data_IF_868838205224
#
_entry.id   IF_868838205224
#
_cell.length_a   1.000
_cell.length_b   1.000
_cell.length_c   1.000
_cell.angle_alpha   90.00
_cell.angle_beta   90.00
_cell.angle_gamma   90.00
#
_symmetry.space_group_name_H-M   'P 1'
#
loop_
_entity.id
_entity.type
_entity.pdbx_description
1 polymer ?
#
# COMPACT_ATOMS: atom_id res chain seq x y z
N UNK A 1 7.63 -19.27 -13.28
CA UNK A 1 7.41 -18.01 -13.61
C UNK A 1 6.25 -17.86 -14.71
N UNK A 2 6.35 -17.99 -15.97
CA UNK A 2 5.44 -17.96 -16.81
C UNK A 2 4.31 -18.01 -16.78
N UNK A 3 3.47 -19.67 -16.46
CA UNK A 3 2.37 -19.86 -15.91
C UNK A 3 1.76 -19.06 -14.51
N UNK A 4 2.31 -18.44 -13.87
CA UNK A 4 1.79 -17.67 -12.79
C UNK A 4 1.64 -16.38 -13.05
N UNK A 5 2.80 -15.78 -14.46
CA UNK A 5 2.58 -14.42 -14.92
C UNK A 5 0.95 -14.04 -15.70
N UNK A 6 0.48 -15.47 -16.69
CA UNK A 6 -0.56 -15.55 -17.49
C UNK A 6 -1.96 -14.82 -16.69
N UNK A 7 -2.40 -15.10 -15.36
CA UNK A 7 -3.73 -14.88 -14.89
C UNK A 7 -3.25 -12.98 -14.94
N UNK A 8 -2.43 -12.88 -14.32
CA UNK A 8 -2.42 -11.12 -13.96
C UNK A 8 -2.49 -10.36 -15.52
N UNK A 9 -1.80 -10.92 -16.45
CA UNK A 9 -1.68 -10.68 -17.93
C UNK A 9 -2.93 -10.55 -18.50
N UNK A 10 -3.44 -11.67 -18.48
CA UNK A 10 -4.67 -11.94 -19.53
C UNK A 10 -5.74 -10.87 -18.33
N UNK A 11 -5.82 -10.33 -17.56
CA UNK A 11 -7.26 -10.00 -16.24
C UNK A 11 -6.82 -8.17 -16.81
N UNK A 12 -5.35 -8.00 -17.19
CA UNK A 12 -5.08 -6.43 -17.42
C UNK A 12 -5.39 -5.79 -18.59
N UNK A 13 -5.30 -7.25 -19.88
CA UNK A 13 -5.42 -6.77 -21.10
C UNK A 13 -7.25 -7.03 -21.37
N UNK A 14 -7.89 -8.22 -20.34
CA UNK A 14 -9.43 -7.79 -20.61
C UNK A 14 -9.96 -6.46 -19.80
N UNK A 15 -9.53 -5.96 -18.89
CA UNK A 15 -9.36 -4.46 -18.63
C UNK A 15 -9.13 -3.51 -19.51
N UNK A 16 -7.98 -3.51 -20.11
CA UNK A 16 -7.81 -2.82 -21.40
C UNK A 16 -8.88 -2.88 -22.56
N UNK A 17 -8.95 -4.22 -22.55
CA UNK A 17 -10.09 -4.10 -23.80
C UNK A 17 -11.65 -3.63 -23.50
N UNK A 18 -12.15 -3.66 -22.34
CA UNK A 18 -13.21 -3.06 -21.67
C UNK A 18 -13.18 -1.69 -22.06
N UNK A 19 -12.02 -0.82 -21.46
CA UNK A 19 -12.02 -0.08 -21.45
C UNK A 19 -12.06 0.84 -22.92
N UNK A 20 -10.83 0.05 -24.29
CA UNK A 20 -10.95 0.12 -25.35
C UNK A 20 -12.45 0.77 -26.18
N UNK A 21 -13.31 -0.36 -25.94
CA UNK A 21 -14.47 -0.75 -26.32
C UNK A 21 -15.43 0.33 -25.84
N UNK A 22 -15.29 1.09 -24.58
CA UNK A 22 -15.96 2.07 -24.21
C UNK A 22 -16.20 3.18 -24.61
N UNK A 23 -16.53 4.67 -24.58
CA UNK A 23 -16.53 5.80 -25.22
C UNK A 23 -15.51 6.45 -25.25
N UNK A 24 -14.36 5.88 -24.43
CA UNK A 24 -12.69 6.64 -24.87
C UNK A 24 -12.65 7.10 -23.68
N UNK A 25 -13.25 6.83 -22.18
CA UNK A 25 -12.94 7.88 -21.18
C UNK A 25 -11.75 7.44 -20.47
N UNK A 26 -11.27 7.99 -20.06
CA UNK A 26 -10.05 8.08 -19.05
C UNK A 26 -9.82 7.42 -17.62
N UNK A 27 -9.53 6.20 -18.05
CA UNK A 27 -9.77 5.08 -16.82
C UNK A 27 -8.42 5.07 -16.28
N UNK A 28 -7.78 5.23 -15.12
CA UNK A 28 -6.78 4.67 -14.18
C UNK A 28 -6.56 3.60 -14.24
N UNK A 29 -5.64 3.02 -14.57
CA UNK A 29 -5.26 1.52 -14.48
C UNK A 29 -3.88 0.94 -13.96
N UNK A 30 -4.05 0.80 -12.55
CA UNK A 30 -2.93 0.35 -11.47
C UNK A 30 -2.68 -0.91 -11.42
N UNK A 31 -2.10 -1.49 -11.18
CA UNK A 31 -1.10 -2.71 -10.32
C UNK A 31 -1.04 -2.86 -9.11
N UNK A 32 -1.54 -3.78 -8.03
CA UNK A 32 -1.16 -3.50 -6.88
C UNK A 32 -0.64 -5.04 -6.26
N UNK A 33 0.37 -4.95 -5.70
CA UNK A 33 1.18 -6.41 -5.56
C UNK A 33 1.69 -6.63 -3.75
N UNK A 34 1.75 -7.98 -3.92
CA UNK A 34 2.34 -8.14 -2.74
C UNK A 34 4.09 -8.67 -3.04
N UNK A 35 4.88 -8.18 -3.02
CA UNK A 35 6.75 -8.56 -2.95
C UNK A 35 6.76 -9.52 -3.17
N UNK A 36 6.66 -10.32 -2.17
CA UNK A 36 7.40 -11.68 -1.82
C UNK A 36 6.17 -12.08 -0.53
N UNK A 37 6.23 -13.43 -0.98
CA UNK A 37 4.72 -14.23 0.27
C UNK A 37 5.44 -15.38 0.39
N UNK A 38 5.10 -15.64 2.03
CA UNK A 38 6.03 -16.98 2.79
C UNK A 38 5.56 -18.11 2.44
N UNK A 39 3.84 -18.20 1.86
CA UNK A 39 3.74 -19.65 1.60
C UNK A 39 4.39 -20.45 0.87
N UNK A 40 4.36 -21.73 0.49
CA UNK A 40 4.79 -22.47 -0.49
C UNK A 40 3.82 -23.25 -1.46
N UNK A 41 4.07 -23.17 -2.79
CA UNK A 41 4.38 -22.16 -3.00
C UNK A 41 4.43 -20.88 -3.15
N UNK A 42 5.47 -20.18 -2.82
CA UNK A 42 5.06 -18.58 -2.91
C UNK A 42 5.69 -18.01 -3.84
N UNK A 43 5.99 -16.55 -3.70
CA UNK A 43 6.62 -15.60 -4.52
C UNK A 43 8.04 -14.99 -4.63
N UNK A 44 8.84 -14.77 -4.59
CA UNK A 44 9.84 -14.44 -4.23
C UNK A 44 10.10 -12.66 -5.37
N UNK A 45 11.00 -11.83 -4.59
CA UNK A 45 10.99 -10.90 -5.42
C UNK A 45 11.20 -10.83 -7.00
N UNK A 46 12.44 -11.90 -7.08
CA UNK A 46 12.56 -11.77 -8.63
C UNK A 46 11.25 -12.55 -9.10
N UNK A 47 10.27 -12.93 -8.63
CA UNK A 47 9.27 -13.46 -9.46
C UNK A 47 8.75 -12.08 -9.69
N UNK A 48 8.29 -11.31 -8.61
CA UNK A 48 7.50 -10.16 -9.09
C UNK A 48 8.21 -9.33 -10.05
N UNK A 49 9.50 -9.23 -10.02
CA UNK A 49 9.97 -8.08 -11.00
C UNK A 49 10.06 -8.94 -12.34
N UNK A 50 9.97 -10.04 -12.39
CA UNK A 50 10.02 -10.67 -13.84
C UNK A 50 8.19 -10.27 -14.29
N UNK A 51 7.48 -10.10 -13.66
CA UNK A 51 5.60 -10.12 -13.48
C UNK A 51 5.70 -8.26 -14.05
N UNK A 52 6.03 -7.60 -13.38
CA UNK A 52 6.10 -6.29 -13.38
C UNK A 52 6.51 -5.75 -14.57
N UNK A 53 7.94 -6.33 -15.13
CA UNK A 53 8.64 -5.65 -16.34
C UNK A 53 7.75 -6.45 -17.69
N UNK A 54 6.43 -7.81 -17.07
CA UNK A 54 6.01 -8.05 -18.55
C UNK A 54 4.76 -7.25 -18.41
N UNK A 55 4.38 -6.50 -16.91
CA UNK A 55 3.26 -6.12 -16.93
C UNK A 55 3.33 -4.36 -17.66
N UNK A 56 4.32 -4.07 -17.34
CA UNK A 56 4.83 -2.85 -18.24
C UNK A 56 4.94 -2.81 -19.80
N UNK A 57 4.87 -3.69 -20.17
CA UNK A 57 4.74 -3.52 -22.17
C UNK A 57 3.04 -3.38 -22.45
N UNK A 58 2.09 -3.16 -21.22
CA UNK A 58 1.14 -2.79 -21.44
C UNK A 58 0.91 -1.77 -20.60
N UNK A 59 -0.20 -0.94 -20.89
CA UNK A 59 -0.81 0.15 -20.59
C UNK A 59 -1.40 0.07 -18.92
N UNK A 60 0.09 0.57 -18.16
CA UNK A 60 -0.87 0.62 -16.94
C UNK A 60 -0.35 2.15 -16.27
N UNK A 61 -1.06 2.77 -15.55
CA UNK A 61 -1.05 3.98 -14.83
C UNK A 61 0.10 4.30 -13.12
N UNK A 62 -0.24 3.21 -12.50
CA UNK A 62 0.62 2.97 -11.59
C UNK A 62 1.21 1.79 -11.37
N UNK A 63 2.33 1.31 -10.32
CA UNK A 63 2.48 0.26 -9.97
C UNK A 63 2.16 0.65 -8.12
N UNK A 64 1.78 -0.48 -7.44
CA UNK A 64 1.43 -0.19 -5.80
C UNK A 64 2.50 -1.40 -5.08
N UNK A 65 2.91 -1.09 -4.69
CA UNK A 65 3.51 -1.93 -3.09
C UNK A 65 2.38 -2.28 -2.52
N UNK A 66 2.17 -3.44 -1.70
CA UNK A 66 1.35 -3.85 -0.83
C UNK A 66 2.47 -4.50 0.54
N UNK A 67 2.79 -3.54 1.08
CA UNK A 67 3.39 -3.91 2.35
C UNK A 67 3.32 -3.33 3.65
N UNK A 68 3.72 -3.69 4.70
CA UNK A 68 3.30 -3.13 6.06
C UNK A 68 4.21 -1.57 6.61
N UNK A 69 5.20 -1.46 6.13
CA UNK A 69 5.99 -0.51 6.30
C UNK A 69 6.64 -0.26 4.68
N UNK A 70 7.11 1.15 4.48
CA UNK A 70 7.58 1.62 2.93
C UNK A 70 9.00 0.98 3.35
N UNK A 71 9.52 1.07 4.20
CA UNK A 71 11.33 0.49 4.00
C UNK A 71 11.24 -0.42 3.51
N UNK A 72 10.18 -2.12 4.29
CA UNK A 72 10.06 -3.24 4.43
C UNK A 72 11.50 -3.89 3.49
N UNK A 73 12.27 -4.33 4.11
CA UNK A 73 13.22 -5.46 2.90
C UNK A 73 12.75 -6.71 2.76
N UNK A 74 13.73 -7.43 2.71
CA UNK A 74 13.22 -9.15 2.42
C UNK A 74 12.41 -9.89 3.61
N UNK A 75 11.25 -10.50 3.14
CA UNK A 75 11.41 -11.41 4.23
C UNK A 75 11.03 -12.53 4.08
N UNK A 76 11.71 -13.18 2.88
CA UNK A 76 12.60 -14.36 2.52
C UNK A 76 14.05 -14.59 3.08
N UNK A 77 14.58 -13.87 2.58
CA UNK A 77 16.29 -13.46 2.78
C UNK A 77 16.44 -12.08 4.27
N UNK A 78 16.20 -12.82 5.67
CA UNK A 78 16.09 -11.79 6.39
C UNK A 78 17.55 -11.20 7.14
N UNK A 79 18.43 -11.54 6.54
CA UNK A 79 20.13 -11.47 6.53
C UNK A 79 20.28 -10.19 5.59
N UNK A 80 19.35 -9.83 4.45
CA UNK A 80 19.49 -8.69 3.67
C UNK A 80 18.02 -7.63 3.93
N UNK A 81 18.75 -6.38 4.76
CA UNK A 81 18.19 -5.43 5.04
C UNK A 81 17.93 -4.13 4.33
N UNK A 82 18.46 -4.64 2.51
CA UNK A 82 18.08 -3.30 1.85
C UNK A 82 16.42 -3.35 1.26
N UNK A 83 16.08 -2.00 1.63
CA UNK A 83 14.84 -1.54 1.13
C UNK A 83 14.08 -2.44 0.00
N UNK A 84 12.90 -2.99 -0.09
CA UNK A 84 12.55 -3.85 -1.50
C UNK A 84 12.12 -2.74 -2.27
N UNK A 85 12.27 -1.22 -2.40
CA UNK A 85 11.85 -0.59 -3.07
C UNK A 85 13.36 -0.11 -3.83
N UNK A 86 14.66 0.09 -3.32
CA UNK A 86 15.92 0.27 -3.61
C UNK A 86 16.51 -0.82 -4.92
N UNK A 87 15.82 -1.83 -4.50
CA UNK A 87 15.91 -3.36 -5.28
C UNK A 87 15.18 -3.21 -6.67
N UNK A 88 13.59 -3.17 -6.54
CA UNK A 88 13.02 -2.51 -7.32
C UNK A 88 13.60 -1.43 -8.05
N UNK A 89 13.92 -0.10 -7.75
CA UNK A 89 14.37 0.99 -8.71
C UNK A 89 16.11 0.44 -9.85
N UNK A 90 16.84 -0.61 -8.59
CA UNK A 90 17.70 -1.33 -9.44
C UNK A 90 17.39 -1.94 -11.11
N UNK A 91 16.13 -2.86 -10.71
CA UNK A 91 15.88 -4.02 -11.31
C UNK A 91 14.92 -3.95 -12.59
N UNK A 92 14.26 -2.82 -12.39
CA UNK A 92 12.85 -2.48 -13.06
C UNK A 92 13.60 -2.02 -14.94
N UNK A 93 12.23 -2.19 -15.98
CA UNK A 93 13.16 -2.39 -17.31
C UNK A 93 13.01 -0.99 -17.59
N UNK A 94 13.17 -0.05 -18.34
CA UNK A 94 13.05 1.04 -19.19
C UNK A 94 11.23 1.20 -18.95
N UNK A 95 11.00 0.83 -20.00
CA UNK A 95 8.90 0.58 -19.44
C UNK A 95 8.47 0.87 -17.86
N UNK A 96 8.87 -0.12 -17.68
CA UNK A 96 8.54 -0.19 -15.98
C UNK A 96 9.24 1.31 -15.32
N UNK A 97 10.62 1.71 -15.64
CA UNK A 97 10.64 2.92 -15.00
C UNK A 97 10.15 3.87 -15.31
N UNK A 98 9.06 3.92 -16.62
CA UNK A 98 8.20 5.18 -17.31
C UNK A 98 6.99 4.85 -15.97
N UNK A 99 6.57 3.86 -15.11
CA UNK A 99 5.69 4.18 -14.77
C UNK A 99 5.55 4.62 -13.26
N UNK A 100 5.17 5.22 -12.68
CA UNK A 100 4.92 5.54 -10.85
C UNK A 100 5.21 4.88 -10.51
N UNK A 101 5.07 4.70 -9.08
CA UNK A 101 5.55 3.95 -8.19
C UNK A 101 4.74 4.20 -7.01
N UNK A 102 3.69 3.57 -6.70
CA UNK A 102 3.21 3.79 -4.99
C UNK A 102 3.67 3.40 -3.78
N UNK A 103 4.08 3.73 -2.87
CA UNK A 103 4.55 3.41 -1.66
C UNK A 103 3.19 3.24 -0.38
N UNK A 104 3.46 2.24 0.64
CA UNK A 104 2.48 2.20 1.54
C UNK A 104 3.19 1.43 2.75
N UNK A 105 2.31 2.15 3.86
CA UNK A 105 2.73 0.97 5.15
C UNK A 105 3.61 2.02 5.74
N UNK A 106 3.20 2.01 7.54
CA UNK A 106 3.68 2.92 8.01
C UNK A 106 4.22 4.75 7.82
N UNK A 107 3.28 5.08 7.24
CA UNK A 107 2.94 6.34 6.89
C UNK A 107 2.19 7.21 7.65
N UNK A 108 2.51 7.84 8.58
CA UNK A 108 1.60 8.58 9.37
C UNK A 108 2.00 9.79 9.29
N UNK A 109 3.35 10.38 9.98
CA UNK A 109 3.98 11.63 10.06
C UNK A 109 4.35 12.71 8.69
N UNK A 110 4.43 14.02 8.57
CA UNK A 110 5.29 14.19 7.74
C UNK A 110 6.57 13.82 6.75
N UNK A 111 7.76 12.97 8.27
CA UNK A 111 8.93 12.90 7.84
C UNK A 111 8.90 11.48 7.18
N UNK A 112 7.44 10.63 7.65
CA UNK A 112 7.70 9.33 7.06
C UNK A 112 7.12 9.41 5.52
N UNK A 113 6.45 10.54 5.20
CA UNK A 113 6.36 10.82 3.49
C UNK A 113 7.12 11.27 2.64
N UNK A 114 7.85 12.19 3.49
CA UNK A 114 9.53 12.74 2.61
C UNK A 114 10.42 11.99 3.10
N UNK A 115 10.75 10.98 4.08
CA UNK A 115 11.14 9.78 3.51
C UNK A 115 11.45 8.54 2.69
N UNK A 116 9.70 8.26 2.79
CA UNK A 116 9.29 7.74 1.83
C UNK A 116 9.30 7.89 0.44
N UNK A 117 9.17 9.48 -0.20
CA UNK A 117 9.48 9.95 -1.49
C UNK A 117 11.15 10.34 -1.83
N UNK A 118 11.84 10.21 -0.39
CA UNK A 118 13.17 10.31 -0.99
C UNK A 118 14.03 8.85 -1.15
N UNK A 119 13.22 7.79 -0.90
CA UNK A 119 13.54 6.52 -1.07
C UNK A 119 12.89 5.66 -2.58
N UNK A 120 12.68 7.28 -3.24
CA UNK A 120 12.11 6.52 -4.66
C UNK A 120 10.76 5.90 -5.11
N UNK A 121 10.02 6.09 -3.78
CA UNK A 121 8.39 6.24 -4.32
C UNK A 121 8.10 7.49 -4.62
N UNK A 122 6.99 7.79 -5.88
CA UNK A 122 6.50 8.67 -6.84
C UNK A 122 5.30 9.07 -6.18
N UNK A 123 4.47 7.84 -5.51
CA UNK A 123 3.05 8.01 -5.12
C UNK A 123 3.24 7.61 -3.57
N UNK A 124 1.65 8.25 -2.55
CA UNK A 124 1.91 7.23 -1.60
C UNK A 124 0.73 6.79 -1.56
N UNK A 125 0.62 5.97 -0.60
CA UNK A 125 -0.47 5.45 -0.23
C UNK A 125 -1.02 5.28 1.41
N UNK A 126 -1.97 5.99 1.78
CA UNK A 126 -2.15 6.22 3.18
C UNK A 126 -3.25 5.54 3.98
N UNK A 127 -3.41 4.23 4.74
CA UNK A 127 -4.44 3.75 5.60
C UNK A 127 -4.38 4.77 7.11
N UNK A 128 -4.41 4.16 7.53
CA UNK A 128 -4.25 4.44 9.11
C UNK A 128 -4.21 5.97 9.43
N UNK A 129 -3.54 6.91 8.93
CA UNK A 129 -2.91 7.82 8.98
C UNK A 129 -4.79 8.85 8.39
N UNK A 130 -5.36 8.28 7.15
CA UNK A 130 -6.86 8.52 7.60
C UNK A 130 -7.86 8.57 8.04
N UNK A 131 -7.72 7.07 8.67
CA UNK A 131 -8.84 6.93 9.43
C UNK A 131 -8.74 7.49 11.23
N UNK A 132 -7.55 7.60 11.40
CA UNK A 132 -7.12 8.55 12.70
C UNK A 132 -7.38 10.41 12.47
N UNK A 133 -7.18 10.53 11.40
CA UNK A 133 -7.24 11.81 10.82
C UNK A 133 -7.27 12.09 9.87
N UNK A 134 -8.63 12.37 9.55
CA UNK A 134 -9.34 12.38 8.01
C UNK A 134 -8.86 14.12 7.30
N UNK A 135 -8.21 14.94 8.03
CA UNK A 135 -7.56 16.23 7.54
C UNK A 135 -5.87 15.88 7.30
N UNK A 136 -5.60 14.53 7.20
CA UNK A 136 -4.25 14.02 7.61
C UNK A 136 -3.40 15.20 6.52
N UNK A 137 -3.85 15.17 4.75
CA UNK A 137 -3.28 16.22 4.13
C UNK A 137 -2.73 17.41 4.34
N UNK A 138 -3.84 17.82 4.85
CA UNK A 138 -4.19 19.44 5.30
C UNK A 138 -2.86 19.32 6.21
N UNK A 139 -3.06 18.94 7.60
CA UNK A 139 -2.05 19.24 8.32
C UNK A 139 -0.72 18.66 8.13
N UNK A 140 -0.51 17.49 7.38
CA UNK A 140 0.86 17.39 6.69
C UNK A 140 1.48 18.60 6.06
N UNK A 141 0.52 19.41 5.62
CA UNK A 141 0.63 20.47 4.61
C UNK A 141 1.42 21.64 5.52
N UNK A 142 0.57 21.96 6.42
CA UNK A 142 0.63 22.49 7.59
C UNK A 142 1.95 22.29 8.59
N UNK A 143 2.24 21.13 8.58
CA UNK A 143 3.53 20.84 9.43
C UNK A 143 2.86 20.48 10.56
N UNK A 144 1.45 19.97 10.33
CA UNK A 144 1.07 19.66 12.28
C UNK A 144 1.25 18.15 12.60
N UNK A 145 1.48 18.13 13.72
CA UNK A 145 1.60 16.76 14.46
C UNK A 145 0.25 16.19 14.06
N UNK A 146 -0.13 14.26 13.62
CA UNK A 146 -0.74 13.42 13.63
C UNK A 146 -0.81 13.01 14.39
N UNK A 147 -1.93 12.77 14.72
CA UNK A 147 -2.43 11.60 16.39
C UNK A 147 -1.88 10.35 15.81
N UNK A 148 -1.71 9.04 17.20
CA UNK A 148 -0.93 7.60 16.02
C UNK A 148 -2.10 6.86 16.39
N UNK A 149 -3.03 7.25 17.51
CA UNK A 149 -4.59 6.75 17.49
C UNK A 149 -5.48 7.43 17.97
N UNK A 150 -6.64 7.10 17.59
CA UNK A 150 -8.13 7.75 17.99
C UNK A 150 -8.11 7.06 19.23
N UNK A 151 -9.29 8.24 20.15
CA UNK A 151 -9.96 7.73 20.86
C UNK A 151 -11.09 6.47 21.10
N UNK A 152 -11.19 5.75 22.20
CA UNK A 152 -11.87 4.75 21.86
C UNK A 152 -13.13 5.21 21.54
N UNK A 153 -13.86 6.34 21.66
CA UNK A 153 -15.41 7.09 21.63
C UNK A 153 -15.41 7.50 20.28
N UNK A 154 -14.41 7.60 19.30
CA UNK A 154 -14.21 8.76 17.95
C UNK A 154 -14.58 8.26 16.98
N UNK A 155 -15.45 6.86 17.41
CA UNK A 155 -15.79 6.74 16.08
C UNK A 155 -17.05 7.31 14.97
N UNK A 156 -18.06 7.93 16.33
CA UNK A 156 -19.02 8.67 15.18
C UNK A 156 -18.31 10.46 14.88
N UNK A 157 -17.36 10.81 15.38
CA UNK A 157 -16.74 12.07 14.88
C UNK A 157 -15.45 11.52 14.05
N UNK A 158 -15.16 10.30 13.49
CA UNK A 158 -14.56 10.30 12.45
C UNK A 158 -15.28 9.36 11.28
N UNK A 159 -16.73 9.04 11.63
CA UNK A 159 -17.57 9.17 10.64
C UNK A 159 -17.40 7.76 9.65
N UNK A 160 -16.67 6.89 10.93
CA UNK A 160 -16.43 5.06 10.84
C UNK A 160 -17.83 4.18 10.56
N UNK A 161 -18.01 3.70 9.39
CA UNK A 161 -19.58 2.70 9.77
C UNK A 161 -19.12 1.87 11.05
N UNK A 162 -20.00 0.95 11.81
CA UNK A 162 -19.57 0.43 12.68
C UNK A 162 -19.03 -1.26 12.31
N UNK A 163 -19.46 -1.45 11.25
CA UNK A 163 -19.12 -2.94 10.35
C UNK A 163 -17.25 -2.49 10.47
N UNK A 164 -16.71 -1.39 9.84
CA UNK A 164 -15.10 -0.90 9.43
C UNK A 164 -14.90 -0.75 10.81
N UNK A 165 -15.46 -0.17 12.02
CA UNK A 165 -14.90 0.33 13.16
C UNK A 165 -14.51 -0.88 14.40
N UNK A 166 -15.37 -2.18 14.00
CA UNK A 166 -15.28 -3.12 14.95
C UNK A 166 -14.54 -4.13 14.35
N UNK A 167 -14.09 -3.45 12.58
CA UNK A 167 -12.79 -4.46 12.28
C UNK A 167 -11.61 -4.33 12.53
N UNK A 168 -11.46 -2.73 12.73
CA UNK A 168 -10.47 -2.16 12.48
C UNK A 168 -10.07 -1.48 14.07
N UNK A 169 -10.55 -1.75 15.18
CA UNK A 169 -10.34 -1.23 16.35
C UNK A 169 -9.11 -1.13 16.91
N UNK A 170 -8.79 -2.83 16.82
CA UNK A 170 -7.31 -3.18 17.36
C UNK A 170 -5.73 -2.45 16.67
N UNK A 171 -6.30 -1.46 15.60
CA UNK A 171 -5.52 -0.98 14.75
C UNK A 171 -5.83 0.67 14.95
N UNK A 172 -6.42 1.13 15.33
CA UNK A 172 -6.76 2.41 14.97
C UNK A 172 -7.15 3.36 16.72
N UNK A 173 -7.18 2.72 17.46
CA UNK A 173 -7.61 2.40 18.88
C UNK A 173 -6.19 2.46 19.85
N UNK A 174 -6.03 3.36 20.86
CA UNK A 174 -4.70 3.10 21.42
C UNK A 174 -5.01 2.05 22.33
N UNK A 175 -4.13 1.10 22.36
CA UNK A 175 -4.13 -0.46 22.98
C UNK A 175 -4.16 -0.57 24.12
N UNK A 176 -4.15 1.10 24.72
CA UNK A 176 -4.24 1.33 26.47
C UNK A 176 -5.71 1.65 26.63
N UNK A 177 -6.13 2.25 25.89
CA UNK A 177 -7.52 2.22 26.20
C UNK A 177 -8.48 1.14 25.70
N UNK A 178 -8.18 0.42 24.70
CA UNK A 178 -8.95 -0.50 24.29
C UNK A 178 -8.74 -1.56 25.37
N UNK A 179 -7.75 -2.05 26.39
CA UNK A 179 -7.78 -3.01 27.05
C UNK A 179 -8.59 -2.59 28.53
N UNK A 180 -9.07 -1.13 28.42
CA UNK A 180 -9.75 -0.38 30.06
C UNK A 180 -10.94 -1.13 29.26
N UNK A 181 -11.35 -0.92 27.96
CA UNK A 181 -13.19 -0.94 27.62
C UNK A 181 -13.28 -2.38 27.25
N UNK A 182 -11.86 -3.17 26.77
CA UNK A 182 -12.60 -4.86 27.36
C UNK A 182 -12.93 -5.15 28.97
N UNK A 183 -11.96 -4.78 29.68
CA UNK A 183 -12.20 -5.20 30.96
C UNK A 183 -13.25 -4.18 31.88
N UNK A 184 -14.22 -3.41 31.38
CA UNK A 184 -15.42 -2.74 31.44
C UNK A 184 -16.35 -3.25 31.16
N UNK A 185 -16.33 -3.99 29.84
CA UNK A 185 -17.79 -4.86 29.17
C UNK A 185 -17.45 -6.46 30.39
N UNK A 186 -16.67 -6.65 30.92
CA UNK A 186 -16.53 -8.17 31.80
C UNK A 186 -17.54 -7.85 33.09
N UNK A 187 -17.48 -6.75 33.75
CA UNK A 187 -18.21 -6.22 35.09
C UNK A 187 -19.83 -6.47 34.62
#
# INVERSE_FOLDING_TARGET
REKRASVPLEVLKAGQQVIEEGDGTEFIVGYRFSPEKLEEPGICFDDTMYLLNQLATHKLDYVHFSMGAYTRSSIIHTDDLEPLIVKYLAMRSPELAAIPVMGVGSILQRQDAEDAMNLGYDLLAVGKGFLVEPNWVEKIHQNEKIIDYAHVDAQQQLKIPSPLWDFMEYMVIDPEEEKIKHERLKE
#
